data_IF_832649348533
#
_entry.id   IF_832649348533
#
_cell.length_a   1.000
_cell.length_b   1.000
_cell.length_c   1.000
_cell.angle_alpha   90.00
_cell.angle_beta   90.00
_cell.angle_gamma   90.00
#
_symmetry.space_group_name_H-M   'P 1'
#
loop_
_entity.id
_entity.type
_entity.pdbx_description
1 polymer ?
#
# COMPACT_ATOMS: atom_id res chain seq x y z
N UNK A 1 -13.91 31.11 1.26
CA UNK A 1 -13.60 30.37 0.43
C UNK A 1 -12.85 29.24 0.76
N UNK A 2 -13.41 27.79 0.58
CA UNK A 2 -12.66 27.08 0.99
C UNK A 2 -12.15 26.44 0.35
N UNK A 3 -10.74 26.17 0.89
CA UNK A 3 -9.22 25.45 0.04
C UNK A 3 -9.46 23.68 -0.02
N UNK A 4 -9.74 23.37 -1.33
CA UNK A 4 -10.17 21.83 -1.22
C UNK A 4 -8.45 21.38 -1.39
N UNK A 5 -7.89 20.93 -0.35
CA UNK A 5 -6.54 19.66 -0.27
C UNK A 5 -7.00 18.42 -0.67
N UNK A 6 -6.18 18.19 -1.93
CA UNK A 6 -6.36 16.74 -2.06
C UNK A 6 -5.15 15.78 -0.87
N UNK A 7 -5.34 14.89 -0.38
CA UNK A 7 -4.36 13.93 0.17
C UNK A 7 -3.80 13.40 -0.46
N UNK A 8 -2.57 13.43 -0.62
CA UNK A 8 -1.80 12.16 -1.23
C UNK A 8 -1.41 11.27 -0.22
N UNK A 9 -1.44 10.00 -0.75
CA UNK A 9 -1.06 8.85 0.61
C UNK A 9 -0.24 7.53 -0.68
N UNK A 10 0.59 7.36 0.05
CA UNK A 10 1.55 6.32 -0.25
C UNK A 10 0.86 5.09 0.37
N UNK A 11 0.34 3.94 -0.50
CA UNK A 11 0.61 2.44 0.05
C UNK A 11 1.62 2.03 -0.07
N UNK A 12 2.29 0.94 0.70
CA UNK A 12 3.31 0.38 0.85
C UNK A 12 3.23 -0.91 2.01
N UNK A 13 3.82 -1.99 1.74
CA UNK A 13 4.00 -2.74 3.05
C UNK A 13 5.01 -2.02 3.73
N UNK A 14 4.74 -2.41 5.50
CA UNK A 14 5.40 -2.29 6.00
C UNK A 14 5.68 -3.20 7.04
N UNK A 15 7.20 -3.20 8.00
CA UNK A 15 7.27 -4.19 8.65
C UNK A 15 6.05 -3.46 10.23
N UNK A 16 6.03 -2.28 10.11
CA UNK A 16 5.27 -2.35 11.37
C UNK A 16 3.29 -2.24 10.53
N UNK A 17 2.61 -2.16 11.57
CA UNK A 17 1.18 -2.16 11.26
C UNK A 17 0.76 -1.78 9.82
N UNK A 18 0.90 -0.34 9.66
CA UNK A 18 0.81 0.96 9.35
C UNK A 18 1.56 1.03 7.98
N UNK A 19 0.08 0.59 6.77
CA UNK A 19 1.02 0.16 5.58
C UNK A 19 0.12 1.36 4.55
N UNK A 20 -0.62 2.51 5.27
CA UNK A 20 -1.13 3.87 4.49
C UNK A 20 -0.05 4.78 5.35
N UNK A 21 0.57 5.42 4.51
CA UNK A 21 1.19 7.09 4.66
C UNK A 21 0.84 8.03 3.90
N UNK A 22 0.32 9.17 4.71
CA UNK A 22 -0.06 10.48 4.36
C UNK A 22 1.45 11.38 4.07
N UNK A 23 1.61 11.62 2.83
CA UNK A 23 2.95 12.59 2.33
C UNK A 23 3.17 13.76 3.44
N UNK A 24 2.28 14.39 3.86
CA UNK A 24 2.27 15.42 4.87
C UNK A 24 2.26 14.93 6.07
N UNK A 25 0.99 14.16 6.52
CA UNK A 25 0.87 13.95 7.98
C UNK A 25 1.99 13.12 8.68
N UNK A 26 2.21 12.25 7.35
CA UNK A 26 2.94 10.73 8.04
C UNK A 26 1.89 9.24 8.06
N UNK A 27 2.25 8.08 8.72
CA UNK A 27 1.63 7.50 8.51
C UNK A 27 0.06 7.59 9.26
N UNK A 28 -0.80 7.22 8.73
CA UNK A 28 -2.15 7.41 8.87
C UNK A 28 -3.00 5.76 9.07
N UNK A 29 -4.27 6.05 10.06
CA UNK A 29 -4.92 4.94 10.14
C UNK A 29 -6.07 4.37 9.02
N UNK A 30 -6.25 3.24 8.51
CA UNK A 30 -7.16 3.00 7.84
C UNK A 30 -8.81 3.62 8.15
N UNK A 31 -8.95 3.20 9.60
CA UNK A 31 -9.87 3.81 10.42
C UNK A 31 -10.35 4.63 9.93
N UNK A 32 -9.22 6.14 10.14
CA UNK A 32 -9.53 7.58 10.49
C UNK A 32 -9.66 8.07 9.31
N UNK A 33 -9.65 7.03 8.24
CA UNK A 33 -9.47 7.67 6.57
C UNK A 33 -11.07 7.19 6.15
N UNK A 34 -11.93 6.21 6.96
CA UNK A 34 -13.05 5.87 6.96
C UNK A 34 -13.21 4.72 6.21
N UNK A 35 -12.26 3.86 6.36
CA UNK A 35 -12.43 2.90 5.18
C UNK A 35 -13.18 1.66 5.78
N UNK A 36 -13.84 0.84 5.23
CA UNK A 36 -15.14 -0.21 5.83
C UNK A 36 -13.91 -1.34 6.24
N UNK A 37 -14.37 -1.93 7.14
CA UNK A 37 -13.35 -2.85 8.15
C UNK A 37 -13.11 -4.37 6.95
N UNK A 38 -13.99 -4.62 6.15
CA UNK A 38 -13.66 -5.41 5.01
C UNK A 38 -12.25 -4.93 4.27
N UNK A 39 -12.02 -3.46 4.21
CA UNK A 39 -11.21 -3.29 3.49
C UNK A 39 -9.81 -3.01 4.20
N UNK A 40 -10.17 -2.45 5.44
CA UNK A 40 -8.90 -2.80 6.91
C UNK A 40 -8.21 -4.11 7.15
N UNK A 41 -9.51 -4.86 7.03
CA UNK A 41 -8.62 -6.72 6.77
C UNK A 41 -8.07 -7.20 6.09
N UNK A 42 -8.22 -6.72 4.61
CA UNK A 42 -7.97 -7.04 3.35
C UNK A 42 -6.42 -6.38 3.30
N UNK A 43 -6.09 -4.81 3.78
CA UNK A 43 -4.82 -4.41 4.41
C UNK A 43 -4.39 -5.45 4.92
N UNK A 44 -4.37 -5.27 6.16
CA UNK A 44 -3.99 -5.98 7.10
C UNK A 44 -3.27 -7.63 7.05
N UNK A 45 -3.95 -8.22 5.71
CA UNK A 45 -3.72 -9.27 5.50
C UNK A 45 -2.53 -9.39 4.65
N UNK A 46 -2.46 -8.57 3.54
CA UNK A 46 -1.88 -8.54 2.61
C UNK A 46 -0.46 -7.83 2.97
N UNK A 47 -0.65 -6.96 4.09
CA UNK A 47 0.80 -6.37 4.40
C UNK A 47 1.22 -7.63 5.81
N UNK A 48 0.78 -8.63 6.00
CA UNK A 48 0.83 -9.43 6.76
C UNK A 48 1.82 -10.85 5.99
N UNK A 49 0.66 -11.18 4.78
CA UNK A 49 1.70 -11.91 3.51
C UNK A 49 3.18 -11.16 3.16
N UNK A 50 3.45 -10.12 2.82
CA UNK A 50 4.33 -9.07 2.69
C UNK A 50 5.42 -9.26 3.64
N UNK A 51 5.55 -9.68 4.91
CA UNK A 51 5.96 -9.68 5.92
C UNK A 51 7.12 -10.76 5.70
N UNK A 52 6.73 -12.15 4.70
CA UNK A 52 8.29 -12.48 4.07
C UNK A 52 8.91 -12.56 3.08
N UNK A 53 8.64 -11.41 2.77
CA UNK A 53 9.68 -10.61 1.60
C UNK A 53 10.83 -9.47 2.55
N UNK A 54 10.06 -8.42 3.19
CA UNK A 54 10.77 -7.48 3.48
C UNK A 54 12.35 -7.59 4.23
N UNK A 55 12.15 -9.20 4.98
CA UNK A 55 13.83 -9.08 5.60
C UNK A 55 14.72 -9.64 4.29
N UNK A 56 13.94 -9.85 3.17
CA UNK A 56 14.75 -10.75 2.23
C UNK A 56 15.97 -9.94 1.40
N UNK A 57 17.07 -10.23 0.89
CA UNK A 57 18.08 -9.35 -0.01
C UNK A 57 17.71 -9.12 -1.10
N UNK A 58 17.96 -7.98 -1.37
CA UNK A 58 17.34 -7.76 -2.93
C UNK A 58 18.13 -9.07 -3.91
N UNK A 59 19.05 -9.78 -3.78
CA UNK A 59 19.55 -10.53 -4.51
C UNK A 59 18.98 -11.67 -4.81
N UNK A 60 18.11 -12.28 -3.29
CA UNK A 60 16.88 -13.31 -3.09
C UNK A 60 15.79 -13.14 -3.76
N UNK A 61 15.52 -12.00 -3.43
CA UNK A 61 14.03 -10.76 -3.90
C UNK A 61 14.17 -11.26 -5.68
N UNK A 62 15.39 -11.28 -6.70
CA UNK A 62 15.57 -11.12 -7.75
C UNK A 62 15.32 -12.67 -8.59
N UNK A 63 15.25 -13.79 -7.68
CA UNK A 63 15.61 -15.05 -7.98
C UNK A 63 14.05 -15.11 -9.35
N UNK A 64 13.81 -16.16 -10.01
CA UNK A 64 12.50 -16.22 -10.32
C UNK A 64 11.46 -16.31 -9.47
N UNK A 65 11.64 -17.80 -8.45
CA UNK A 65 10.45 -17.95 -7.17
C UNK A 65 9.76 -16.81 -6.68
N UNK A 66 10.95 -15.65 -5.81
CA UNK A 66 10.64 -14.75 -5.43
C UNK A 66 9.94 -13.68 -6.06
N UNK A 67 10.61 -13.63 -6.98
CA UNK A 67 9.94 -12.43 -8.11
C UNK A 67 8.58 -12.89 -8.56
N UNK A 68 8.25 -13.98 -8.63
CA UNK A 68 6.55 -14.18 -8.99
C UNK A 68 5.82 -13.81 -7.43
N UNK A 69 6.04 -14.40 -6.35
CA UNK A 69 5.72 -14.16 -5.46
C UNK A 69 5.39 -12.45 -5.05
N UNK A 70 6.74 -11.79 -5.35
CA UNK A 70 6.51 -10.03 -5.28
C UNK A 70 5.55 -9.93 -6.07
N UNK A 71 5.59 -10.25 -7.11
CA UNK A 71 4.44 -9.69 -8.44
C UNK A 71 3.12 -9.88 -8.56
N UNK A 72 2.76 -11.17 -7.41
CA UNK A 72 1.47 -11.54 -7.24
C UNK A 72 0.93 -10.82 -5.76
N UNK A 73 2.06 -9.88 -4.92
CA UNK A 73 1.59 -9.59 -3.46
C UNK A 73 1.37 -7.93 -4.57
N UNK A 74 1.71 -7.41 -5.07
CA UNK A 74 1.86 -6.16 -6.03
C UNK A 74 0.55 -6.07 -6.33
N UNK A 75 0.24 -6.79 -7.39
CA UNK A 75 -1.27 -7.13 -8.19
C UNK A 75 -2.30 -6.63 -7.07
N UNK A 76 -1.97 -7.99 -6.03
CA UNK A 76 -2.95 -7.47 -4.45
C UNK A 76 -2.90 -5.79 -4.42
N UNK A 77 -1.68 -5.57 -3.77
CA UNK A 77 -1.06 -3.89 -3.24
C UNK A 77 -2.16 -3.34 -4.29
N UNK A 78 -2.08 -3.17 -5.37
CA UNK A 78 -2.31 -1.93 -6.40
C UNK A 78 -3.80 -2.15 -6.98
N UNK A 79 -4.58 -3.62 -6.32
CA UNK A 79 -5.80 -3.49 -6.19
C UNK A 79 -6.62 -2.81 -5.01
N UNK A 80 -5.86 -3.11 -4.13
CA UNK A 80 -6.21 -2.15 -2.43
C UNK A 80 -6.21 -0.60 -2.95
N UNK A 81 -4.37 -0.60 -3.25
CA UNK A 81 -4.46 1.02 -3.65
C UNK A 81 -5.75 1.80 -4.63
N UNK A 82 -6.43 0.97 -5.79
CA UNK A 82 -7.29 1.47 -6.48
C UNK A 82 -8.67 1.57 -5.04
N UNK A 83 -9.03 0.52 -4.61
CA UNK A 83 -10.46 0.32 -3.88
C UNK A 83 -9.95 1.50 -2.85
N UNK A 84 -9.09 1.93 -2.06
CA UNK A 84 -8.78 3.18 -1.54
C UNK A 84 -9.16 4.64 -2.20
N UNK A 85 -8.47 4.52 -3.39
CA UNK A 85 -8.59 5.60 -4.20
C UNK A 85 -10.13 5.81 -4.77
N UNK A 86 -10.65 4.59 -4.79
CA UNK A 86 -12.32 4.56 -5.22
C UNK A 86 -13.05 5.20 -4.51
N UNK A 87 -12.60 4.75 -2.61
CA UNK A 87 -13.27 5.51 -1.54
C UNK A 87 -13.12 6.85 -1.20
N UNK A 88 -11.97 6.79 -1.88
CA UNK A 88 -11.93 8.14 -1.60
C UNK A 88 -11.41 9.46 -2.48
N UNK A 89 -12.58 9.16 -4.02
CA UNK A 89 -12.41 9.92 -4.96
C UNK A 89 -11.90 11.49 -5.33
N UNK A 90 -12.75 12.23 -3.93
CA UNK A 90 -12.77 13.65 -3.97
C UNK A 90 -11.79 14.22 -2.99
N UNK A 91 -11.27 12.87 -2.21
CA UNK A 91 -10.32 13.43 -1.21
C UNK A 91 -9.16 13.15 -0.87
N UNK A 92 -8.56 12.32 -1.87
CA UNK A 92 -7.19 11.64 -1.58
C UNK A 92 -7.19 10.85 -3.33
N UNK A 93 -5.63 11.43 -3.48
CA UNK A 93 -4.93 10.54 -4.60
C UNK A 93 -4.13 9.43 -4.07
N UNK A 94 -4.43 8.02 -4.52
CA UNK A 94 -3.54 7.16 -3.68
C UNK A 94 -1.94 6.55 -4.48
N UNK A 95 -1.06 6.51 -4.57
CA UNK A 95 0.26 6.07 -5.00
C UNK A 95 0.73 4.91 -4.61
N UNK A 96 0.84 3.51 -5.49
CA UNK A 96 1.65 2.40 -4.91
C UNK A 96 2.93 2.45 -4.81
N UNK A 97 3.75 1.84 -3.46
CA UNK A 97 5.11 1.45 -3.62
C UNK A 97 5.53 0.02 -3.45
N UNK A 98 6.33 -0.17 -4.26
CA UNK A 98 6.24 -1.73 -4.16
C UNK A 98 7.44 -1.83 -2.91
N UNK A 99 7.22 -2.55 -1.91
CA UNK A 99 8.48 -3.29 -1.38
C UNK A 99 9.46 -3.85 -1.52
N UNK A 100 8.97 -4.92 -2.59
CA UNK A 100 9.64 -6.00 -2.42
C UNK A 100 10.62 -5.69 -3.93
N UNK A 101 10.08 -4.30 -4.80
CA UNK A 101 10.92 -4.06 -6.14
C UNK A 101 11.48 -2.54 -5.46
N UNK A 102 11.59 -2.31 -4.45
CA UNK A 102 11.83 -0.78 -3.74
C UNK A 102 11.51 0.29 -4.63
N UNK A 103 10.54 0.51 -5.33
CA UNK A 103 10.00 1.32 -6.31
C UNK A 103 9.01 1.61 -6.16
N UNK A 104 8.04 2.79 -6.74
CA UNK A 104 6.92 2.85 -7.04
C UNK A 104 6.64 2.48 -8.35
N UNK A 105 5.17 1.88 -8.31
CA UNK A 105 4.06 1.13 -9.30
C UNK A 105 3.23 2.18 -9.99
N UNK A 106 3.24 2.23 -11.01
CA UNK A 106 2.17 2.83 -11.89
C UNK A 106 1.18 2.12 -12.37
N UNK A 107 -0.52 2.56 -12.28
CA UNK A 107 -1.25 2.24 -12.85
C UNK A 107 -2.11 2.57 -13.48
#
# INVERSE_FOLDING_TARGET
MEVWELKYLKLSADFLALSLVDQQDGPTSPSELGLSTELQNMLTDWNSDYQTIIPLSMSVRSSEQWNSIICSLDTRGLNLAQMIADKLVDDAKVEYYSEGLLKRIDH
#
